data_IF_237397318837
#
_entry.id   IF_237397318837
#
_cell.length_a   1.000
_cell.length_b   1.000
_cell.length_c   1.000
_cell.angle_alpha   90.00
_cell.angle_beta   90.00
_cell.angle_gamma   90.00
#
_symmetry.space_group_name_H-M   'P 1'
#
loop_
_entity.id
_entity.type
_entity.pdbx_description
1 polymer ?
#
# COMPACT_ATOMS: atom_id res chain seq x y z
N UNK A 1 21.05 10.08 -8.18
CA UNK A 1 19.58 10.03 -6.90
C UNK A 1 19.12 9.25 -7.70
N UNK A 2 18.97 8.03 -6.94
CA UNK A 2 18.58 6.84 -6.76
C UNK A 2 17.41 6.24 -5.67
N UNK A 3 16.40 7.05 -5.37
CA UNK A 3 15.73 6.83 -4.62
C UNK A 3 14.22 5.81 -4.66
N UNK A 4 13.85 5.80 -6.11
CA UNK A 4 12.93 4.98 -6.79
C UNK A 4 13.46 3.57 -7.92
N UNK A 5 14.32 2.75 -7.98
CA UNK A 5 14.38 1.68 -9.02
C UNK A 5 13.26 1.06 -9.13
N UNK A 6 12.67 1.14 -8.37
CA UNK A 6 11.55 -0.73 -7.73
C UNK A 6 9.77 -0.09 -8.11
N UNK A 7 9.00 0.84 -8.44
CA UNK A 7 8.12 1.32 -8.14
C UNK A 7 7.11 0.95 -6.96
N UNK A 8 7.95 0.27 -6.19
CA UNK A 8 7.16 -0.20 -4.87
C UNK A 8 7.62 0.58 -3.47
N UNK A 9 7.05 1.19 -3.25
CA UNK A 9 7.52 2.34 -1.21
C UNK A 9 6.82 1.40 -0.10
N UNK A 10 8.04 0.87 0.57
CA UNK A 10 7.24 0.54 1.74
C UNK A 10 7.59 1.63 2.72
N UNK A 11 6.38 1.83 3.35
CA UNK A 11 6.52 2.59 4.50
C UNK A 11 5.72 2.55 5.96
N UNK A 12 5.79 3.01 6.87
CA UNK A 12 5.29 2.81 8.55
C UNK A 12 3.86 3.33 7.97
N UNK A 13 3.17 2.76 9.07
CA UNK A 13 1.65 3.17 9.25
C UNK A 13 1.46 4.66 9.75
N UNK A 14 2.53 4.92 10.80
CA UNK A 14 2.82 6.30 11.47
C UNK A 14 3.17 7.24 10.73
N UNK A 15 4.00 6.88 9.76
CA UNK A 15 4.10 8.35 8.76
C UNK A 15 3.59 8.36 7.89
N UNK A 16 2.61 7.45 7.42
CA UNK A 16 1.12 8.05 6.50
C UNK A 16 0.21 8.09 7.61
N UNK A 17 -0.16 8.38 8.48
CA UNK A 17 -1.13 8.21 9.30
C UNK A 17 -0.85 9.90 9.71
N UNK A 18 0.24 10.22 9.82
CA UNK A 18 1.40 11.56 9.98
C UNK A 18 0.69 12.55 8.92
N UNK A 19 0.86 12.15 7.58
CA UNK A 19 0.76 12.32 6.21
C UNK A 19 -1.17 12.68 6.21
N UNK A 20 -1.60 12.01 6.68
CA UNK A 20 -3.41 12.27 6.83
C UNK A 20 -3.86 11.09 5.93
N UNK A 21 -2.96 10.12 5.72
CA UNK A 21 -4.00 8.95 4.70
C UNK A 21 -4.44 8.39 5.88
N UNK A 22 -5.93 8.12 5.11
CA UNK A 22 -6.91 7.49 5.81
C UNK A 22 -6.70 5.75 5.04
N UNK A 23 -6.00 4.84 6.03
CA UNK A 23 -6.20 2.93 5.75
C UNK A 23 -7.82 2.83 5.85
N UNK A 24 -8.52 3.53 6.30
CA UNK A 24 -10.04 3.38 6.14
C UNK A 24 -10.84 3.51 4.94
N UNK A 25 -9.94 4.41 4.43
CA UNK A 25 -11.07 5.18 3.25
C UNK A 25 -9.96 4.24 1.41
N UNK A 26 -10.60 2.99 1.65
CA UNK A 26 -10.62 2.31 0.28
C UNK A 26 -11.89 1.85 -0.19
N UNK A 27 -12.01 1.64 -1.61
CA UNK A 27 -13.45 1.23 -2.36
C UNK A 27 -13.36 -0.09 -2.51
N UNK A 28 -11.97 -0.63 -2.56
CA UNK A 28 -12.39 -2.30 -2.58
C UNK A 28 -11.07 -3.14 -1.53
N UNK A 29 -11.61 -4.21 -0.73
CA UNK A 29 -10.20 -4.80 -0.42
C UNK A 29 -10.19 -6.43 -1.38
N UNK A 30 -8.97 -6.61 -1.33
CA UNK A 30 -8.35 -7.91 -1.72
C UNK A 30 -7.92 -8.65 -1.09
N UNK A 31 -8.58 -9.85 -0.52
CA UNK A 31 -7.48 -10.46 0.45
C UNK A 31 -6.93 -12.14 0.00
N UNK A 32 -5.64 -12.34 -0.52
CA UNK A 32 -5.31 -13.11 -1.02
C UNK A 32 -5.39 -14.53 -0.57
N UNK A 33 -5.16 -15.44 -0.79
CA UNK A 33 -5.12 -16.96 -0.39
C UNK A 33 -4.52 -17.24 0.97
N UNK A 34 -3.41 -15.75 0.86
CA UNK A 34 -2.14 -16.77 2.01
C UNK A 34 -2.59 -15.85 3.36
N UNK A 35 -3.77 -14.95 3.58
CA UNK A 35 -4.52 -14.03 4.16
C UNK A 35 -4.31 -12.73 4.29
N UNK A 36 -3.04 -12.34 3.46
CA UNK A 36 -3.16 -10.93 3.44
C UNK A 36 -3.99 -10.00 2.61
N UNK A 37 -4.61 -8.80 3.27
CA UNK A 37 -5.44 -8.35 3.03
C UNK A 37 -4.94 -7.15 1.96
N UNK A 38 -5.05 -6.57 0.96
CA UNK A 38 -5.23 -5.32 0.39
C UNK A 38 -5.97 -4.39 0.33
N UNK A 39 -5.85 -3.30 0.07
CA UNK A 39 -6.89 -2.34 0.17
C UNK A 39 -6.47 -1.39 -1.09
N UNK A 40 -7.31 -1.11 -1.82
CA UNK A 40 -7.33 -0.59 -2.89
C UNK A 40 -8.04 0.75 -3.26
N UNK A 41 -7.89 2.04 -3.76
CA UNK A 41 -8.18 3.29 -3.45
C UNK A 41 -8.15 3.59 -5.49
N UNK A 42 -8.80 3.31 -6.17
CA UNK A 42 -8.61 3.71 -7.58
C UNK A 42 -7.96 3.32 -8.16
N UNK A 43 -6.03 3.90 -8.37
CA UNK A 43 -5.29 3.95 -8.92
C UNK A 43 -4.27 3.31 -8.01
N UNK A 44 -4.63 3.73 -6.68
CA UNK A 44 -3.55 3.43 -5.63
C UNK A 44 -4.30 2.46 -4.76
N UNK A 45 -3.06 1.36 -4.12
CA UNK A 45 -3.28 0.13 -3.20
C UNK A 45 -2.89 -0.12 -2.51
N UNK A 46 -2.43 -0.33 -1.27
CA UNK A 46 -1.92 -0.64 -0.04
C UNK A 46 -1.77 -1.90 0.61
N UNK A 47 -0.82 -2.28 0.88
CA UNK A 47 -0.55 -4.12 1.59
C UNK A 47 -0.11 -3.59 3.24
N UNK A 48 -0.78 -4.16 4.16
CA UNK A 48 -0.30 -4.19 5.52
C UNK A 48 0.64 -5.16 5.33
N UNK A 49 2.13 -5.55 5.76
CA UNK A 49 2.93 -6.23 5.48
C UNK A 49 3.07 -6.35 7.00
N UNK A 50 4.28 -7.46 7.49
CA UNK A 50 4.42 -7.40 8.60
C UNK A 50 5.04 -6.22 9.21
N UNK A 51 5.10 -6.41 10.69
CA UNK A 51 5.74 -5.29 11.31
C UNK A 51 5.19 -3.72 11.24
N UNK A 52 4.03 -3.89 10.86
CA UNK A 52 3.18 -2.47 10.99
C UNK A 52 3.52 -1.55 9.70
N UNK A 53 4.16 -2.55 9.01
CA UNK A 53 4.60 -1.79 7.52
C UNK A 53 3.21 -2.12 6.26
N UNK A 54 3.07 -0.73 5.45
CA UNK A 54 2.54 -0.94 4.74
C UNK A 54 3.05 -0.65 3.05
N UNK A 55 2.82 -1.43 2.05
CA UNK A 55 3.52 -1.53 0.88
C UNK A 55 2.36 -0.79 0.25
N UNK A 56 2.97 1.02 -0.24
CA UNK A 56 1.86 1.80 -1.02
C UNK A 56 2.35 0.65 -2.65
N UNK A 57 1.19 0.16 -3.29
CA UNK A 57 1.31 0.43 -4.90
C UNK A 57 0.36 0.96 -5.66
N UNK A 58 1.23 1.42 -6.71
CA UNK A 58 0.23 2.14 -7.84
C UNK A 58 -0.17 1.17 -8.70
N UNK A 59 -1.31 1.40 -8.73
CA UNK A 59 -2.00 0.28 -10.26
C UNK A 59 -1.49 0.69 -11.04
N UNK A 60 -0.66 1.30 -11.53
CA UNK A 60 0.28 1.68 -13.56
C UNK A 60 0.81 0.55 -14.04
N UNK A 61 1.16 -0.30 -13.25
CA UNK A 61 1.58 -1.61 -14.33
C UNK A 61 1.84 -2.99 -13.19
N UNK A 62 0.68 -4.10 -13.10
CA UNK A 62 1.44 -5.54 -13.28
C UNK A 62 0.91 -5.94 -14.83
N UNK A 63 2.23 -5.59 -15.84
CA UNK A 63 2.19 -6.11 -16.86
C UNK A 63 2.60 -7.50 -16.98
#
# INVERSE_FOLDING_TARGET
MELNPNGKSKTHRDKLGEKGFDFNYFTNTYTTKAGTVYYFCYEYGYLPIDNNFYALVKRQEYV
#
